data_IF_136286907999
#
_entry.id   IF_136286907999
#
_cell.length_a   1.000
_cell.length_b   1.000
_cell.length_c   1.000
_cell.angle_alpha   90.00
_cell.angle_beta   90.00
_cell.angle_gamma   90.00
#
_symmetry.space_group_name_H-M   'P 1'
#
loop_
_entity.id
_entity.type
_entity.pdbx_description
1 polymer ?
#
# COMPACT_ATOMS: atom_id res chain seq x y z
N UNK A 1 -30.44 21.31 48.20
CA UNK A 1 -29.25 20.34 47.33
C UNK A 1 -29.40 20.81 46.23
N UNK A 2 -28.25 21.72 45.15
CA UNK A 2 -27.57 21.44 43.86
C UNK A 2 -26.95 20.81 43.26
N UNK A 3 -27.22 19.69 42.80
CA UNK A 3 -26.46 18.79 41.92
C UNK A 3 -26.18 19.40 40.40
N UNK A 4 -24.39 19.87 41.09
CA UNK A 4 -23.97 20.35 39.51
C UNK A 4 -23.47 19.23 38.61
N UNK A 5 -23.89 18.77 37.03
CA UNK A 5 -23.37 18.14 36.10
C UNK A 5 -22.36 18.81 35.63
N UNK A 6 -21.09 18.30 35.81
CA UNK A 6 -19.49 18.40 35.12
C UNK A 6 -19.68 17.80 34.09
N UNK A 7 -20.58 18.55 32.69
CA UNK A 7 -19.79 18.08 31.48
C UNK A 7 -18.20 18.00 31.28
N UNK A 8 -17.92 17.00 31.22
CA UNK A 8 -16.10 17.21 30.43
C UNK A 8 -16.18 17.46 29.10
N UNK A 9 -15.81 18.10 28.42
CA UNK A 9 -15.45 18.03 27.31
C UNK A 9 -14.41 17.27 26.88
N UNK A 10 -14.88 16.19 26.24
CA UNK A 10 -13.56 15.45 25.37
C UNK A 10 -12.91 16.22 24.65
N UNK A 11 -11.50 16.85 24.44
CA UNK A 11 -10.80 17.78 23.48
C UNK A 11 -10.27 16.18 22.79
N UNK A 12 -10.65 15.86 21.87
CA UNK A 12 -10.07 15.43 20.73
C UNK A 12 -8.64 16.07 20.32
N UNK A 13 -7.73 15.02 21.11
CA UNK A 13 -6.18 15.76 20.87
C UNK A 13 -5.86 15.21 19.61
N UNK A 14 -4.99 15.40 18.86
CA UNK A 14 -4.79 14.92 17.28
C UNK A 14 -3.97 13.59 18.00
N UNK A 15 -3.94 12.22 17.57
CA UNK A 15 -2.82 11.59 17.93
C UNK A 15 -1.93 11.85 17.00
N UNK A 16 -0.93 12.47 18.37
CA UNK A 16 0.65 12.29 18.04
C UNK A 16 1.34 11.27 17.33
N UNK A 17 1.09 11.40 15.83
CA UNK A 17 2.25 10.61 15.03
C UNK A 17 3.80 10.63 15.36
N UNK A 18 4.38 10.26 16.36
CA UNK A 18 5.54 10.25 16.58
C UNK A 18 6.58 10.45 15.23
N UNK A 19 6.50 11.65 15.01
CA UNK A 19 7.88 11.84 13.58
C UNK A 19 8.70 11.76 14.03
N UNK A 20 9.54 10.54 14.95
CA UNK A 20 10.74 10.24 15.19
C UNK A 20 11.73 11.08 13.80
N UNK A 21 12.57 12.13 14.65
CA UNK A 21 14.06 12.36 14.63
C UNK A 21 13.70 13.14 12.86
N UNK A 22 14.54 14.52 12.47
CA UNK A 22 14.48 14.81 11.44
C UNK A 22 15.20 13.75 10.18
N UNK A 23 15.41 12.73 10.34
CA UNK A 23 16.11 11.73 9.10
C UNK A 23 15.44 12.68 7.91
N UNK A 24 16.88 13.19 6.86
CA UNK A 24 16.79 13.57 5.88
C UNK A 24 16.39 12.29 4.69
N UNK A 25 14.91 12.71 4.15
CA UNK A 25 14.52 11.79 3.14
C UNK A 25 15.75 12.05 1.81
N UNK A 26 16.26 10.03 1.92
CA UNK A 26 16.68 9.88 0.64
C UNK A 26 16.31 9.69 -0.57
N UNK A 27 17.21 10.48 -2.14
CA UNK A 27 16.41 10.18 -3.08
C UNK A 27 17.15 9.43 -3.79
N UNK A 28 17.09 8.93 -4.86
CA UNK A 28 16.95 8.36 -5.80
C UNK A 28 17.21 8.27 -7.30
N UNK A 29 18.81 7.41 -8.21
CA UNK A 29 19.04 7.85 -9.04
C UNK A 29 18.61 6.42 -9.76
N UNK A 30 17.56 5.99 -10.86
CA UNK A 30 16.87 5.10 -11.34
C UNK A 30 17.89 4.67 -12.40
N UNK A 31 18.68 3.49 -12.85
CA UNK A 31 19.05 3.35 -13.43
C UNK A 31 18.58 2.06 -14.49
N UNK A 32 18.68 0.96 -15.54
CA UNK A 32 17.95 0.71 -16.30
C UNK A 32 16.88 -0.58 -16.07
N UNK A 33 15.92 -0.32 -16.62
CA UNK A 33 14.45 -1.45 -16.09
C UNK A 33 15.61 -2.76 -16.94
N UNK A 34 14.60 -4.18 -16.43
CA UNK A 34 14.78 -5.03 -17.05
C UNK A 34 12.56 -5.56 -16.62
N UNK A 35 12.81 -6.35 -17.20
CA UNK A 35 10.98 -6.72 -17.21
C UNK A 35 10.99 -8.60 -16.94
N UNK A 36 10.30 -8.99 -16.73
CA UNK A 36 9.55 -10.68 -16.59
C UNK A 36 8.50 -10.24 -16.83
N UNK A 37 7.92 -11.57 -17.63
CA UNK A 37 6.75 -12.09 -18.36
C UNK A 37 5.81 -13.11 -16.77
N UNK A 38 5.07 -13.08 -16.25
CA UNK A 38 4.18 -13.43 -15.51
C UNK A 38 3.55 -14.46 -16.07
N UNK A 39 3.07 -13.79 -17.16
CA UNK A 39 1.46 -14.91 -17.97
C UNK A 39 0.48 -14.89 -17.48
N UNK A 40 0.17 -13.98 -16.37
CA UNK A 40 -1.19 -13.40 -15.02
C UNK A 40 -1.62 -12.40 -15.30
N UNK A 41 -2.96 -12.41 -15.19
CA UNK A 41 -3.43 -11.52 -15.93
C UNK A 41 -4.19 -10.83 -14.17
N UNK A 42 -4.79 -9.13 -14.31
CA UNK A 42 -5.46 -8.55 -12.90
C UNK A 42 -4.59 -8.78 -11.77
N UNK A 43 -3.14 -8.04 -11.99
CA UNK A 43 -2.19 -8.15 -10.89
C UNK A 43 -1.88 -6.81 -10.64
N UNK A 44 -2.29 -6.21 -9.28
CA UNK A 44 -2.52 -5.16 -8.42
C UNK A 44 -2.15 -4.56 -7.51
N UNK A 45 -1.51 -5.41 -6.85
CA UNK A 45 -0.37 -5.29 -6.24
C UNK A 45 0.77 -6.21 -5.63
N UNK A 46 2.16 -5.39 -5.25
CA UNK A 46 3.47 -5.55 -4.84
C UNK A 46 3.95 -5.76 -3.46
N UNK A 47 4.42 -6.55 -2.36
CA UNK A 47 5.17 -6.24 -1.94
C UNK A 47 7.07 -7.04 -1.38
N UNK A 48 7.55 -6.98 -0.79
CA UNK A 48 8.51 -8.16 -0.69
C UNK A 48 7.52 -9.26 0.64
N UNK A 49 7.92 -10.17 0.23
CA UNK A 49 8.00 -11.29 1.20
C UNK A 49 8.64 -10.73 2.78
N UNK A 50 7.66 -11.85 3.30
CA UNK A 50 8.35 -12.14 5.26
C UNK A 50 9.73 -12.17 5.27
N UNK A 51 10.49 -12.42 4.45
CA UNK A 51 11.96 -12.73 4.37
C UNK A 51 12.85 -12.25 3.61
N UNK A 52 12.31 -11.44 2.51
CA UNK A 52 12.89 -10.02 1.83
C UNK A 52 13.52 -11.02 0.71
N UNK A 53 13.12 -12.52 0.54
CA UNK A 53 13.99 -12.80 -1.02
C UNK A 53 12.93 -13.46 -1.72
N UNK A 54 11.87 -12.91 -1.91
CA UNK A 54 10.96 -13.22 -3.08
C UNK A 54 10.02 -11.44 -2.84
N UNK A 55 8.77 -11.60 -3.92
CA UNK A 55 7.88 -10.78 -3.97
C UNK A 55 6.17 -11.42 -3.79
N UNK A 56 5.29 -11.17 -2.84
CA UNK A 56 4.28 -11.23 -2.82
C UNK A 56 3.52 -10.24 -4.22
N UNK A 57 2.45 -10.82 -5.05
CA UNK A 57 2.18 -10.14 -5.94
C UNK A 57 0.06 -10.36 -5.22
N UNK A 58 -0.45 -9.22 -5.62
CA UNK A 58 -2.28 -9.62 -5.11
C UNK A 58 -2.92 -9.57 -6.92
N UNK A 59 -3.34 -10.33 -6.93
CA UNK A 59 -4.66 -10.12 -8.07
C UNK A 59 -6.44 -9.71 -7.36
N UNK A 60 -6.72 -9.08 -8.35
CA UNK A 60 -8.19 -8.96 -8.52
C UNK A 60 -9.02 -9.95 -7.62
N UNK A 61 -8.75 -11.20 -8.02
CA UNK A 61 -9.93 -12.59 -8.64
C UNK A 61 -9.37 -13.09 -7.09
N UNK A 62 -7.92 -13.25 -6.19
CA UNK A 62 -8.42 -13.41 -4.91
C UNK A 62 -7.82 -14.21 -4.72
N UNK A 63 -6.23 -13.56 -5.68
CA UNK A 63 -4.87 -14.74 -5.43
C UNK A 63 -3.89 -14.15 -5.09
N UNK A 64 -3.09 -14.64 -4.57
CA UNK A 64 -1.38 -14.16 -4.34
C UNK A 64 -0.92 -14.66 -4.65
N UNK A 65 -0.19 -14.37 -5.55
CA UNK A 65 1.39 -15.15 -6.28
C UNK A 65 2.47 -14.54 -5.34
N UNK A 66 3.48 -15.86 -5.11
CA UNK A 66 4.68 -15.37 -4.68
C UNK A 66 5.71 -15.88 -6.06
N UNK A 67 6.70 -15.04 -5.90
CA UNK A 67 7.95 -14.81 -7.05
C UNK A 67 9.03 -14.82 -6.15
N UNK A 68 10.29 -15.90 -7.11
CA UNK A 68 11.05 -15.28 -7.08
C UNK A 68 11.80 -13.67 -7.45
N UNK A 69 13.34 -12.95 -6.59
CA UNK A 69 13.53 -12.15 -7.19
C UNK A 69 13.86 -12.10 -8.73
N UNK A 70 14.18 -13.94 -9.19
CA UNK A 70 14.41 -13.73 -10.59
C UNK A 70 13.04 -13.65 -11.48
N UNK A 71 12.16 -13.41 -11.37
CA UNK A 71 10.84 -13.43 -11.62
C UNK A 71 9.71 -14.49 -11.78
N UNK A 72 10.47 -15.65 -11.65
CA UNK A 72 9.89 -16.94 -11.52
C UNK A 72 8.63 -17.56 -10.25
N UNK A 73 7.58 -17.90 -10.52
CA UNK A 73 6.84 -17.93 -10.08
C UNK A 73 7.50 -19.19 -9.33
N UNK A 74 6.70 -19.03 -7.48
CA UNK A 74 7.31 -20.51 -6.55
C UNK A 74 5.91 -20.53 -5.92
N UNK A 75 4.88 -20.14 -6.13
CA UNK A 75 3.79 -20.61 -5.22
C UNK A 75 2.37 -19.57 -5.69
N UNK A 76 0.99 -20.15 -5.33
CA UNK A 76 0.11 -19.48 -5.46
C UNK A 76 -0.70 -19.69 -3.94
N UNK A 77 -1.30 -18.47 -3.26
CA UNK A 77 -2.84 -18.95 -2.43
C UNK A 77 -3.79 -18.29 -2.79
N UNK A 78 -4.85 -18.87 -2.98
CA UNK A 78 -6.35 -18.26 -2.73
C UNK A 78 -6.63 -18.25 -1.70
N UNK A 79 -7.63 -17.06 -0.83
CA UNK A 79 -8.74 -17.09 -0.32
C UNK A 79 -9.86 -16.58 -1.04
N UNK A 80 -10.88 -17.22 0.07
CA UNK A 80 -12.37 -16.68 -0.11
C UNK A 80 -12.43 -15.85 0.75
N UNK A 81 -13.10 -14.67 0.12
CA UNK A 81 -13.66 -13.69 1.22
C UNK A 81 -15.11 -14.25 1.53
N UNK A 82 -15.64 -14.14 2.59
CA UNK A 82 -16.79 -14.41 3.18
C UNK A 82 -18.64 -13.74 1.78
N UNK A 83 -18.00 -13.06 1.30
CA UNK A 83 -18.99 -12.54 0.17
C UNK A 83 -18.77 -12.71 -0.92
N UNK A 84 -17.97 -13.61 -1.37
CA UNK A 84 -17.30 -14.34 -3.01
C UNK A 84 -16.85 -12.87 -3.91
N UNK A 85 -16.92 -11.51 -3.07
CA UNK A 85 -16.15 -10.56 -4.01
C UNK A 85 -15.03 -9.88 -3.54
N UNK A 86 -13.77 -10.28 -4.73
CA UNK A 86 -12.62 -10.28 -4.45
C UNK A 86 -12.06 -9.30 -5.54
N UNK A 87 -11.53 -8.18 -5.01
CA UNK A 87 -11.05 -6.95 -5.33
C UNK A 87 -10.03 -6.89 -4.44
N UNK A 88 -8.79 -7.31 -4.65
CA UNK A 88 -7.38 -7.18 -3.66
C UNK A 88 -6.19 -5.72 -4.74
N UNK A 89 -6.38 -4.87 -4.29
CA UNK A 89 -5.62 -4.23 -4.94
C UNK A 89 -4.78 -3.84 -4.10
N UNK A 90 -4.23 -4.09 -2.72
CA UNK A 90 -3.13 -3.94 -2.03
C UNK A 90 -2.26 -4.99 -1.41
N UNK A 91 -1.01 -4.68 -1.12
CA UNK A 91 -1.02 -6.04 -0.33
C UNK A 91 0.43 -5.54 0.31
N UNK A 92 0.73 -5.82 1.68
CA UNK A 92 1.88 -5.46 2.47
C UNK A 92 2.46 -6.51 3.91
N UNK A 93 3.55 -6.50 4.13
CA UNK A 93 3.83 -6.96 4.86
C UNK A 93 4.40 -6.26 6.10
N UNK A 94 4.21 -6.06 7.48
CA UNK A 94 4.16 -5.70 8.53
C UNK A 94 5.62 -6.18 9.23
N UNK A 95 6.19 -5.27 10.26
CA UNK A 95 7.33 -5.72 10.82
C UNK A 95 7.66 -7.39 11.58
N UNK A 96 6.54 -7.50 11.72
CA UNK A 96 6.24 -8.50 12.57
C UNK A 96 5.75 -10.10 11.68
N UNK A 97 6.11 -9.71 10.76
CA UNK A 97 5.64 -10.73 9.26
C UNK A 97 4.43 -10.99 9.39
N UNK A 98 3.30 -10.24 9.35
CA UNK A 98 1.62 -10.18 9.39
C UNK A 98 1.37 -9.48 7.81
N UNK A 99 1.35 -10.02 7.08
CA UNK A 99 0.86 -9.51 6.11
C UNK A 99 -1.24 -9.21 6.05
N UNK A 100 -1.37 -8.21 5.49
CA UNK A 100 -2.23 -7.34 4.94
C UNK A 100 -2.54 -6.91 3.51
N UNK A 101 -4.00 -7.06 3.28
CA UNK A 101 -4.41 -7.07 2.40
C UNK A 101 -5.86 -5.60 1.92
N UNK A 102 -5.71 -4.85 1.11
CA UNK A 102 -6.64 -3.83 1.06
C UNK A 102 -7.78 -4.37 -0.06
N UNK A 103 -9.07 -4.09 0.27
CA UNK A 103 -10.04 -4.75 -0.66
C UNK A 103 -10.67 -3.27 -1.24
N UNK A 104 -10.63 -3.20 -2.97
CA UNK A 104 -11.40 -1.71 -3.49
C UNK A 104 -12.39 -1.16 -2.92
N UNK A 105 -14.19 -2.36 -3.41
CA UNK A 105 -14.85 -2.10 -3.40
C UNK A 105 -15.49 -1.71 -2.34
N UNK A 106 -15.10 -2.73 -1.14
CA UNK A 106 -15.64 -2.66 0.06
C UNK A 106 -15.28 -1.55 1.18
N UNK A 107 -13.69 -1.55 0.66
CA UNK A 107 -12.83 -0.54 1.54
C UNK A 107 -12.47 -0.62 2.85
N UNK A 108 -11.90 -2.23 2.81
CA UNK A 108 -11.59 -2.68 4.02
C UNK A 108 -9.99 -3.57 3.51
N UNK A 109 -10.14 -3.53 5.33
CA UNK A 109 -8.57 -4.11 5.26
C UNK A 109 -8.71 -5.60 5.56
N UNK A 110 -7.57 -6.76 5.52
CA UNK A 110 -7.79 -8.05 6.16
C UNK A 110 -6.27 -8.36 6.56
N UNK A 111 -6.50 -9.12 7.27
CA UNK A 111 -5.02 -9.67 8.02
C UNK A 111 -5.19 -10.99 7.34
N UNK A 112 -4.14 -11.76 6.46
CA UNK A 112 -4.08 -13.42 6.09
C UNK A 112 -3.50 -14.17 7.16
N UNK A 113 -4.13 -15.41 7.56
CA UNK A 113 -3.54 -16.22 8.58
C UNK A 113 -2.55 -17.03 8.68
N UNK A 114 -1.20 -17.26 9.39
CA UNK A 114 -0.15 -17.06 9.60
C UNK A 114 -0.24 -18.51 8.34
N UNK A 115 -1.35 -19.40 8.14
CA UNK A 115 -1.23 -20.75 7.53
C UNK A 115 -1.36 -20.56 6.07
N UNK A 116 -1.59 -19.54 5.71
CA UNK A 116 -1.58 -18.65 4.68
C UNK A 116 -2.84 -19.01 3.85
N UNK A 117 -3.92 -19.46 4.34
CA UNK A 117 -5.22 -20.28 4.17
C UNK A 117 -6.50 -19.44 3.76
N UNK A 118 -6.58 -18.58 4.93
CA UNK A 118 -8.15 -17.94 5.05
C UNK A 118 -7.61 -16.01 5.32
N UNK A 119 -8.09 -15.45 5.07
CA UNK A 119 -8.17 -14.04 5.62
C UNK A 119 -9.45 -13.53 6.79
N UNK A 120 -8.98 -12.79 7.28
CA UNK A 120 -9.94 -12.35 8.15
C UNK A 120 -9.82 -10.64 8.54
N UNK A 121 -11.03 -9.92 8.77
CA UNK A 121 -11.73 -8.34 8.80
C UNK A 121 -10.98 -8.11 9.88
N UNK A 122 -10.16 -6.79 9.67
CA UNK A 122 -9.27 -5.96 10.39
C UNK A 122 -10.00 -4.96 11.03
N UNK A 123 -10.66 -4.13 9.56
CA UNK A 123 -11.32 -2.92 9.70
C UNK A 123 -12.50 -2.55 8.03
N UNK A 124 -13.13 -1.63 8.60
CA UNK A 124 -13.84 -1.10 7.37
C UNK A 124 -13.19 0.14 7.47
N UNK A 125 -13.12 0.84 6.06
CA UNK A 125 -12.62 2.36 5.82
C UNK A 125 -13.44 3.31 6.64
N UNK A 126 -13.17 4.65 7.10
CA UNK A 126 -14.01 5.36 7.64
C UNK A 126 -15.71 6.02 6.31
N UNK A 127 -16.05 6.36 6.81
CA UNK A 127 -17.86 6.64 5.52
C UNK A 127 -17.21 7.73 4.69
N UNK A 128 -16.01 8.68 4.89
CA UNK A 128 -15.57 9.92 3.71
C UNK A 128 -14.71 9.33 2.68
N UNK A 129 -14.42 7.95 3.27
CA UNK A 129 -13.62 7.26 2.01
C UNK A 129 -14.66 6.58 0.78
N UNK A 130 -15.73 6.97 1.23
CA UNK A 130 -17.00 7.05 -0.28
C UNK A 130 -17.32 5.66 -0.38
N UNK A 131 -18.39 5.32 -1.61
CA UNK A 131 -19.01 4.62 -1.83
C UNK A 131 -19.08 3.81 -3.28
N UNK A 132 -17.99 4.47 -4.51
CA UNK A 132 -18.40 4.45 -5.85
C UNK A 132 -17.40 3.08 -5.79
N UNK A 133 -18.41 2.46 -6.25
CA UNK A 133 -17.16 1.08 -6.96
C UNK A 133 -15.89 1.25 -7.84
N UNK A 134 -14.90 0.70 -8.04
CA UNK A 134 -14.05 0.94 -8.95
C UNK A 134 -13.18 2.62 -8.75
N UNK A 135 -12.98 3.04 -7.19
CA UNK A 135 -12.57 4.53 -7.08
C UNK A 135 -12.22 4.40 -5.39
N UNK A 136 -12.02 2.78 -5.09
CA UNK A 136 -11.42 2.71 -3.51
C UNK A 136 -9.89 2.55 -2.71
N UNK A 137 -9.85 1.32 -2.47
CA UNK A 137 -8.70 1.17 -1.96
C UNK A 137 -7.64 0.62 -2.91
N UNK A 138 -6.81 1.07 -3.57
CA UNK A 138 -5.59 1.05 -4.67
C UNK A 138 -4.23 0.35 -3.87
N UNK A 139 -4.26 0.73 -2.84
CA UNK A 139 -2.70 0.25 -1.67
C UNK A 139 -2.74 0.55 -0.26
N UNK A 140 -1.91 -0.45 -0.14
CA UNK A 140 -1.61 -0.58 1.66
C UNK A 140 -0.21 -0.70 1.69
N UNK A 141 0.55 0.33 2.74
CA UNK A 141 1.74 0.00 3.13
C UNK A 141 1.64 -0.25 5.00
N UNK A 142 2.74 -0.66 4.95
CA UNK A 142 2.63 -1.33 6.78
C UNK A 142 3.59 -0.09 7.14
N UNK A 143 4.04 0.34 8.29
CA UNK A 143 5.08 1.00 8.51
C UNK A 143 4.75 1.81 10.11
N UNK A 144 5.67 1.51 11.08
CA UNK A 144 5.33 2.27 12.47
C UNK A 144 4.36 1.77 13.15
N UNK A 145 3.50 0.75 13.22
CA UNK A 145 2.19 0.55 13.24
C UNK A 145 1.21 0.94 13.23
N UNK A 146 1.37 0.94 11.95
CA UNK A 146 -0.09 2.24 11.58
C UNK A 146 0.30 1.33 9.93
N UNK A 147 -1.22 1.15 9.32
CA UNK A 147 -1.39 1.00 8.32
C UNK A 147 -1.92 1.88 7.07
N UNK A 148 -1.07 2.08 6.04
CA UNK A 148 -1.30 3.82 5.28
C UNK A 148 -2.14 3.32 4.00
N UNK A 149 -3.20 3.36 4.07
CA UNK A 149 -4.08 2.78 2.85
C UNK A 149 -4.30 4.50 1.62
N UNK A 150 -4.12 4.43 0.39
CA UNK A 150 -4.42 5.32 -0.97
C UNK A 150 -5.55 4.34 -1.53
N UNK A 151 -6.51 5.95 -1.47
CA UNK A 151 -7.63 6.06 -2.03
C UNK A 151 -7.82 6.13 -2.65
N UNK A 152 -8.00 5.74 -3.88
CA UNK A 152 -7.50 6.41 -5.66
C UNK A 152 -8.05 7.83 -6.14
N UNK A 153 -9.77 7.91 -5.62
CA UNK A 153 -9.98 9.27 -6.17
C UNK A 153 -11.54 8.87 -5.29
N UNK A 154 -11.59 10.56 -5.46
CA UNK A 154 -13.24 11.15 -4.74
C UNK A 154 -13.47 10.44 -3.39
N UNK A 155 -12.22 10.97 -1.91
CA UNK A 155 -11.05 11.64 -2.86
C UNK A 155 -9.71 10.88 -2.94
N UNK A 156 -9.08 11.63 -3.65
CA UNK A 156 -7.18 11.11 -3.56
C UNK A 156 -6.53 11.48 -2.33
N UNK A 157 -6.80 10.03 -1.22
CA UNK A 157 -6.23 10.61 0.13
C UNK A 157 -5.54 9.39 0.52
N UNK A 158 -4.49 9.78 1.69
CA UNK A 158 -4.33 8.49 2.13
C UNK A 158 -4.29 8.16 3.42
N UNK A 159 -4.89 7.53 3.95
CA UNK A 159 -5.80 7.32 5.27
C UNK A 159 -4.43 6.51 6.21
N UNK A 160 -4.71 6.58 7.33
CA UNK A 160 -3.61 5.77 8.27
C UNK A 160 -4.34 5.00 9.32
N UNK A 161 -4.68 3.76 9.33
CA UNK A 161 -4.57 3.18 10.81
C UNK A 161 -3.61 2.77 11.53
N UNK A 162 -4.23 3.13 12.82
CA UNK A 162 -3.48 2.78 13.87
C UNK A 162 -4.07 1.05 14.56
N UNK A 163 -2.78 -0.04 13.98
CA UNK A 163 -2.88 -1.48 14.78
C UNK A 163 -3.22 -1.73 16.01
N UNK A 164 -2.61 -0.42 16.69
CA UNK A 164 -2.97 -0.66 18.22
C UNK A 164 -4.30 -0.09 18.65
N UNK A 165 -4.80 1.08 18.30
CA UNK A 165 -5.92 1.95 18.78
C UNK A 165 -7.21 1.40 17.73
N UNK A 166 -6.86 0.80 16.97
CA UNK A 166 -7.71 0.45 16.13
C UNK A 166 -9.10 1.69 14.97
N UNK A 167 -8.41 2.71 15.30
CA UNK A 167 -8.67 4.00 14.71
C UNK A 167 -8.27 4.55 13.11
N UNK A 168 -8.84 5.42 12.28
CA UNK A 168 -8.46 5.79 11.41
C UNK A 168 -8.42 7.28 11.35
N UNK A 169 -7.70 7.86 11.08
CA UNK A 169 -7.39 9.18 10.70
C UNK A 169 -6.69 9.70 9.12
N UNK A 170 -6.95 10.37 8.50
CA UNK A 170 -6.51 11.56 7.42
C UNK A 170 -4.99 11.37 7.56
N UNK A 171 -4.07 11.11 7.25
CA UNK A 171 -2.56 11.16 6.83
C UNK A 171 -2.70 12.57 5.82
N UNK A 172 -3.25 12.39 4.77
CA UNK A 172 -3.03 13.90 3.82
C UNK A 172 -4.03 13.33 2.19
N UNK A 173 -4.10 14.48 2.08
CA UNK A 173 -5.17 14.53 0.81
C UNK A 173 -3.66 14.79 -0.30
N UNK A 174 -4.22 13.98 -1.64
CA UNK A 174 -2.76 14.08 -2.58
C UNK A 174 -3.46 14.52 -4.21
N UNK A 175 -3.92 15.75 -3.81
CA UNK A 175 -4.72 16.81 -4.98
C UNK A 175 -3.48 17.04 -6.20
N UNK A 176 -2.01 16.77 -5.67
CA UNK A 176 -1.04 16.67 -6.81
C UNK A 176 -0.99 15.23 -7.79
N UNK A 177 -1.94 14.01 -7.09
CA UNK A 177 -1.83 13.40 -7.96
C UNK A 177 -2.98 13.10 -8.93
N UNK A 178 -2.41 12.33 -10.22
CA UNK A 178 -3.99 12.10 -10.54
C UNK A 178 -5.17 11.16 -10.51
N UNK A 179 -4.60 9.98 -9.90
CA UNK A 179 -4.91 8.77 -9.16
C UNK A 179 -3.55 8.20 -8.48
N UNK A 180 -4.18 7.61 -7.45
CA UNK A 180 -3.35 6.74 -6.61
C UNK A 180 -3.53 5.44 -6.45
N UNK A 181 -2.06 4.72 -6.87
CA UNK A 181 -2.77 3.16 -7.92
C UNK A 181 -2.07 2.21 -6.67
N UNK A 182 -1.08 2.39 -6.23
CA UNK A 182 -0.39 2.10 -4.79
C UNK A 182 0.13 2.85 -3.52
N UNK A 183 0.61 2.20 -3.02
CA UNK A 183 1.75 2.89 -1.51
C UNK A 183 2.31 1.92 -1.11
N UNK A 184 3.59 2.63 -0.87
CA UNK A 184 4.60 1.90 -0.01
C UNK A 184 5.26 2.87 0.90
N UNK A 185 5.40 2.09 2.62
CA UNK A 185 6.54 2.53 3.34
C UNK A 185 7.96 2.14 3.20
N UNK A 186 8.98 3.63 3.26
CA UNK A 186 10.12 2.83 3.41
C UNK A 186 10.22 3.06 5.03
N UNK A 187 10.60 2.17 5.74
CA UNK A 187 11.35 2.41 6.98
C UNK A 187 12.81 2.60 7.14
N UNK A 188 13.31 2.91 6.21
CA UNK A 188 15.09 3.63 6.24
C UNK A 188 14.75 4.89 6.52
N UNK A 189 13.91 5.86 6.00
CA UNK A 189 13.84 7.09 6.58
C UNK A 189 12.45 7.53 6.78
N UNK A 190 11.64 6.66 7.11
CA UNK A 190 10.28 7.04 6.93
C UNK A 190 9.13 7.59 5.86
N UNK A 191 9.72 7.98 4.89
CA UNK A 191 8.71 8.16 3.89
C UNK A 191 7.56 7.66 2.94
N UNK A 192 7.21 7.74 1.98
CA UNK A 192 5.83 6.97 1.59
C UNK A 192 6.39 7.16 0.09
N UNK A 193 5.90 6.17 -0.63
CA UNK A 193 5.93 6.53 -1.93
C UNK A 193 4.56 5.81 -2.82
N UNK A 194 3.86 6.61 -3.75
CA UNK A 194 3.15 6.51 -4.50
C UNK A 194 3.35 6.49 -5.59
N UNK A 195 2.47 5.23 -6.52
CA UNK A 195 1.97 5.36 -7.66
C UNK A 195 0.66 5.67 -8.02
N UNK A 196 1.61 6.08 -9.34
CA UNK A 196 -0.09 7.18 -10.13
C UNK A 196 0.52 6.47 -11.89
N UNK A 197 -0.52 5.57 -11.96
CA UNK A 197 -0.96 4.85 -13.14
C UNK A 197 -0.88 5.74 -14.44
N UNK A 198 -1.69 6.84 -13.89
CA UNK A 198 -2.20 7.39 -14.95
C UNK A 198 -1.33 8.47 -15.68
N UNK A 199 -0.43 8.90 -15.19
CA UNK A 199 0.95 9.97 -15.36
C UNK A 199 2.23 9.18 -15.21
N UNK A 200 2.45 7.81 -14.97
CA UNK A 200 3.45 6.61 -14.87
C UNK A 200 4.66 7.56 -13.80
N UNK A 201 4.07 7.65 -12.90
CA UNK A 201 4.57 8.43 -11.83
C UNK A 201 5.20 7.79 -10.40
N UNK A 202 6.63 7.86 -10.10
CA UNK A 202 6.28 7.39 -8.49
C UNK A 202 7.22 9.03 -7.45
N UNK A 203 6.19 9.29 -7.08
CA UNK A 203 6.49 10.39 -5.57
C UNK A 203 6.46 9.98 -5.00
N UNK A 204 7.70 10.49 -4.30
CA UNK A 204 8.06 9.81 -2.31
C UNK A 204 7.97 11.35 -1.88
N UNK A 205 7.08 10.86 -0.59
CA UNK A 205 6.34 11.96 -0.21
C UNK A 205 6.72 11.60 1.43
N UNK A 206 6.96 12.60 2.87
CA UNK A 206 6.76 12.80 3.81
C UNK A 206 5.48 12.33 3.97
N UNK A 207 4.65 11.34 5.78
CA UNK A 207 3.90 11.01 5.80
C UNK A 207 2.94 12.33 6.12
N UNK A 208 2.87 13.15 6.15
CA UNK A 208 2.35 14.11 5.88
C UNK A 208 1.79 14.36 4.35
N UNK A 209 2.38 14.12 3.43
CA UNK A 209 2.22 14.56 2.09
C UNK A 209 3.45 15.60 1.52
N UNK A 210 4.07 15.73 1.67
CA UNK A 210 4.83 16.66 1.79
C UNK A 210 5.88 16.55 0.83
N UNK A 211 5.82 16.46 -0.42
CA UNK A 211 6.40 15.75 -1.69
C UNK A 211 8.01 16.15 -1.28
N UNK A 212 8.96 15.03 -1.80
CA UNK A 212 10.69 14.61 -1.36
C UNK A 212 10.76 14.90 -3.31
N UNK A 213 10.31 14.00 -3.66
CA UNK A 213 11.10 13.83 -5.54
C UNK A 213 10.21 12.97 -6.17
N UNK A 214 10.20 13.03 -7.62
CA UNK A 214 9.33 12.46 -8.11
C UNK A 214 10.01 11.80 -9.38
N UNK A 215 9.50 10.83 -9.60
CA UNK A 215 10.33 9.37 -10.39
C UNK A 215 9.52 9.47 -11.60
N UNK A 216 9.91 9.50 -13.02
CA UNK A 216 9.67 8.92 -14.37
C UNK A 216 9.27 7.70 -14.53
N UNK A 217 8.54 6.67 -14.24
CA UNK A 217 8.65 5.72 -14.44
C UNK A 217 7.91 4.79 -15.61
N UNK A 218 8.29 5.57 -17.00
CA UNK A 218 7.14 5.79 -18.37
C UNK A 218 7.44 4.23 -18.48
N UNK A 219 8.14 3.65 -18.55
CA UNK A 219 8.87 2.17 -18.67
C UNK A 219 8.11 0.95 -18.08
N UNK A 220 7.04 1.66 -17.46
CA UNK A 220 6.00 0.53 -16.74
C UNK A 220 4.80 1.09 -17.41
N UNK A 221 4.01 0.52 -18.07
CA UNK A 221 2.83 1.31 -19.08
C UNK A 221 1.74 1.76 -18.38
N UNK A 222 1.15 0.82 -17.31
CA UNK A 222 0.18 0.72 -15.95
C UNK A 222 0.26 0.41 -14.98
N UNK A 223 1.44 1.24 -14.42
CA UNK A 223 1.94 0.94 -12.57
C UNK A 223 0.81 0.89 -12.01
N UNK A 224 0.55 -0.74 -11.33
CA UNK A 224 -0.40 -0.58 -10.39
C UNK A 224 0.11 -1.14 -8.92
N UNK A 225 1.59 -1.56 -8.56
CA UNK A 225 1.67 -2.11 -7.82
C UNK A 225 3.36 -1.34 -7.57
N UNK A 226 3.70 -1.40 -6.32
CA UNK A 226 5.49 -0.74 -6.32
C UNK A 226 5.85 -1.53 -5.01
N UNK A 227 7.17 -1.77 -4.75
CA UNK A 227 8.11 -2.06 -3.78
C UNK A 227 9.12 -1.57 -3.73
N UNK A 228 10.41 -1.53 -3.26
CA UNK A 228 11.49 -1.50 -2.48
C UNK A 228 12.37 -2.90 -1.94
N UNK A 229 13.43 -3.02 -2.81
CA UNK A 229 13.94 -4.05 -2.12
C UNK A 229 15.69 -2.93 -1.61
N UNK A 230 15.32 -2.89 -0.69
CA UNK A 230 16.60 -2.15 -0.13
C UNK A 230 18.08 -3.40 0.10
N UNK A 231 17.99 -4.45 0.10
CA UNK A 231 18.98 -5.25 0.34
C UNK A 231 19.78 -5.10 -1.21
N UNK A 232 18.61 -5.53 -2.50
CA UNK A 232 19.34 -5.54 -3.61
C UNK A 232 19.41 -4.15 -4.37
N UNK A 233 19.28 -3.07 -3.63
CA UNK A 233 18.69 -1.74 -4.27
C UNK A 233 18.17 -1.59 -5.58
N UNK A 234 17.09 -2.43 -5.40
CA UNK A 234 16.24 -2.43 -6.29
C UNK A 234 14.56 -2.25 -6.15
N UNK A 235 14.22 -1.21 -6.96
CA UNK A 235 12.91 -1.11 -7.29
C UNK A 235 11.92 -1.90 -8.17
N UNK A 236 11.02 -2.42 -7.53
CA UNK A 236 9.68 -3.56 -8.29
C UNK A 236 8.92 -3.04 -8.44
N UNK A 237 8.11 -3.29 -9.81
CA UNK A 237 6.72 -2.91 -10.17
C UNK A 237 6.21 -3.72 -10.71
N UNK A 238 4.89 -3.62 -11.00
CA UNK A 238 4.36 -4.70 -11.62
C UNK A 238 3.25 -3.79 -12.64
N UNK A 239 2.18 -4.20 -13.86
CA UNK A 239 1.74 -3.91 -15.22
C UNK A 239 0.79 -5.23 -15.19
N UNK A 240 -0.79 -4.87 -14.54
CA UNK A 240 -1.54 -5.93 -15.32
C UNK A 240 -1.68 -5.58 -16.72
N UNK A 241 -1.86 -4.09 -17.26
CA UNK A 241 -2.27 -4.55 -18.75
C UNK A 241 -1.05 -4.93 -20.06
N UNK A 242 0.42 -5.66 -19.18
CA UNK A 242 1.41 -6.20 -19.53
C UNK A 242 1.59 -7.80 -19.16
N UNK A 243 1.02 -8.26 -17.93
CA UNK A 243 1.05 -8.83 -17.49
C UNK A 243 2.99 -9.31 -16.86
N UNK A 244 3.26 -8.27 -16.41
CA UNK A 244 4.96 -8.33 -16.06
C UNK A 244 5.47 -7.57 -15.04
N UNK A 245 6.04 -7.96 -14.48
CA UNK A 245 6.95 -7.37 -13.07
C UNK A 245 8.04 -6.44 -13.75
N UNK A 246 8.55 -5.85 -13.10
CA UNK A 246 9.81 -4.57 -13.53
C UNK A 246 11.02 -4.56 -12.72
N UNK A 247 11.84 -4.26 -12.72
CA UNK A 247 12.97 -4.42 -11.98
C UNK A 247 13.31 -3.10 -12.71
N UNK A 248 14.28 -2.02 -11.49
CA UNK A 248 15.34 -1.39 -11.85
C UNK A 248 16.05 -0.90 -10.47
N UNK A 249 17.38 -1.05 -11.13
CA UNK A 249 17.98 -0.79 -9.84
C UNK A 249 18.34 0.88 -9.44
N UNK A 250 18.62 0.95 -8.15
CA UNK A 250 19.09 2.30 -8.01
C UNK A 250 19.98 2.70 -6.94
N UNK A 251 20.90 4.31 -6.76
CA UNK A 251 21.74 4.82 -6.32
C UNK A 251 21.60 5.79 -5.46
#
# INVERSE_FOLDING_TARGET
MAVSSLASCLRDEPVNIDNGDDQQATTYTLGTPADYSTKLEGLSAICLNETGDGLLVAEDNGHVYEFGLDGQLKSTWAFAKPDDAHDWEGITVAKDGTIYLCEERAREIYKVSADKKSVSLVSKGPEEAGSEDNQGYEGIAAGNGVLYVANQSKPKRVYAYSIADKTWTTAFDADWATSLSDIYYDSSDGTLFITDAKTQKLTQVKTDGTKVQEYSISFVKKPEGFCKDAKNKTFWFICDSTSKLYSVTYN
#
